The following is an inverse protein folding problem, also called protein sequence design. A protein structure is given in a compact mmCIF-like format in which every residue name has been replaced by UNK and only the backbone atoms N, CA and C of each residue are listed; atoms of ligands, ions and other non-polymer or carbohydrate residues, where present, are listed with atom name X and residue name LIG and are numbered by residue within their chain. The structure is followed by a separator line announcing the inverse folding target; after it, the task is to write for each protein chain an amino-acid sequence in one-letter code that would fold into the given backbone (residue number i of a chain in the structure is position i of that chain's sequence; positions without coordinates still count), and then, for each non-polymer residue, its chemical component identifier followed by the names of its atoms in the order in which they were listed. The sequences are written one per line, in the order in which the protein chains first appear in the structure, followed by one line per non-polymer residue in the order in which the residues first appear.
data_IF_878371763534
#
_entry.id   IF_878371763534
#
_cell.length_a   1.000
_cell.length_b   1.000
_cell.length_c   1.000
_cell.angle_alpha   90.00
_cell.angle_beta   90.00
_cell.angle_gamma   90.00
#
_symmetry.space_group_name_H-M   'P 1'
#
loop_
_entity.id
_entity.type
_entity.pdbx_description
1 polymer ?
#
# COMPACT_ATOMS: atom_id res chain seq x y z
N UNK A 1 49.15 -7.35 16.68
CA UNK A 1 48.33 -6.22 16.66
C UNK A 1 48.73 -5.28 15.44
N UNK A 2 48.14 -4.14 14.84
CA UNK A 2 47.48 -3.51 13.93
C UNK A 2 46.49 -4.64 12.69
N UNK A 3 45.41 -4.55 12.91
CA UNK A 3 44.08 -4.09 12.27
C UNK A 3 43.67 -2.80 12.20
N UNK A 4 44.01 -2.71 11.01
CA UNK A 4 43.75 -0.86 10.65
C UNK A 4 42.05 -0.74 10.76
N UNK A 5 41.83 -0.68 11.98
CA UNK A 5 40.03 0.17 11.49
C UNK A 5 40.29 1.18 10.91
N UNK A 6 40.78 0.94 9.68
CA UNK A 6 40.28 2.14 8.44
C UNK A 6 39.15 1.99 8.09
N UNK A 7 38.32 3.50 8.06
CA UNK A 7 37.23 3.68 7.55
C UNK A 7 37.25 3.00 5.52
N UNK A 8 36.16 2.74 4.54
CA UNK A 8 36.78 2.51 3.45
C UNK A 8 36.94 4.04 3.28
N UNK A 9 37.71 4.45 1.91
CA UNK A 9 37.93 6.08 1.44
C UNK A 9 36.68 6.41 1.00
N UNK A 10 35.91 5.72 0.25
CA UNK A 10 34.73 6.19 0.12
C UNK A 10 33.92 6.33 0.71
N UNK A 11 33.45 5.93 2.16
CA UNK A 11 32.14 6.58 3.47
C UNK A 11 33.22 7.30 3.83
N UNK A 12 34.65 7.58 3.93
CA UNK A 12 35.38 8.71 5.19
C UNK A 12 34.79 9.73 4.09
N UNK A 13 34.94 9.80 2.74
CA UNK A 13 34.89 11.16 1.59
C UNK A 13 33.25 11.55 1.79
N UNK A 14 32.58 10.43 2.09
CA UNK A 14 31.43 10.74 2.32
C UNK A 14 30.60 11.64 3.65
N UNK A 15 31.58 10.83 4.68
CA UNK A 15 31.38 11.33 6.32
C UNK A 15 32.12 12.89 6.48
N UNK A 16 32.89 13.40 5.70
CA UNK A 16 33.59 14.70 5.32
C UNK A 16 32.92 15.60 4.34
N UNK A 17 32.16 15.14 3.65
CA UNK A 17 31.52 15.94 3.21
C UNK A 17 29.55 16.09 3.97
N UNK A 18 29.71 15.44 4.82
CA UNK A 18 28.58 15.30 5.78
C UNK A 18 28.82 16.71 7.14
N UNK A 19 30.35 17.20 7.05
CA UNK A 19 31.24 18.08 7.79
C UNK A 19 31.85 17.40 9.20
N UNK A 20 31.80 16.29 9.23
CA UNK A 20 32.76 15.48 9.89
C UNK A 20 34.40 15.33 10.08
N UNK A 21 34.88 15.76 10.81
CA UNK A 21 36.69 15.97 10.79
C UNK A 21 37.20 14.75 10.93
N UNK A 22 38.24 14.74 10.96
CA UNK A 22 39.47 13.04 11.30
C UNK A 22 39.27 12.70 12.72
N UNK A 23 38.82 13.57 13.81
CA UNK A 23 38.70 13.10 15.44
C UNK A 23 37.13 12.55 15.49
N UNK A 24 35.96 12.70 14.60
CA UNK A 24 35.52 12.66 14.42
C UNK A 24 35.12 11.03 13.72
N UNK A 25 36.23 10.70 12.63
CA UNK A 25 36.12 9.70 12.25
C UNK A 25 37.23 8.57 12.86
N UNK A 26 37.92 9.13 13.48
CA UNK A 26 38.82 7.88 14.81
C UNK A 26 37.64 7.26 15.72
N UNK A 27 37.00 8.65 16.37
CA UNK A 27 35.93 7.81 16.83
C UNK A 27 34.92 7.04 16.41
N UNK A 28 34.76 7.01 14.93
CA UNK A 28 33.94 6.29 14.39
C UNK A 28 34.21 4.81 14.16
N UNK A 29 35.60 4.77 13.87
CA UNK A 29 36.33 3.87 13.70
C UNK A 29 36.81 3.09 15.50
N UNK A 30 37.05 3.79 16.44
CA UNK A 30 36.66 3.16 17.25
C UNK A 30 35.41 2.81 18.23
N UNK A 31 34.80 2.99 17.77
CA UNK A 31 33.43 2.42 18.02
C UNK A 31 32.78 0.98 17.05
N UNK A 32 34.02 0.81 16.23
CA UNK A 32 33.82 0.08 15.03
C UNK A 32 33.00 -0.20 14.18
N UNK A 33 32.46 1.07 13.61
CA UNK A 33 31.94 1.72 12.51
C UNK A 33 32.63 1.23 11.02
N UNK A 34 32.45 0.30 10.69
CA UNK A 34 33.61 0.29 9.42
C UNK A 34 32.51 -0.04 7.72
N UNK A 35 31.21 0.42 8.00
CA UNK A 35 30.08 -0.07 6.83
C UNK A 35 29.13 0.76 7.01
N UNK A 36 28.49 1.39 6.17
CA UNK A 36 27.24 2.04 6.29
C UNK A 36 25.77 0.93 7.17
N UNK A 37 26.06 -0.08 7.10
CA UNK A 37 25.30 -0.88 7.72
C UNK A 37 25.56 -1.02 9.65
N UNK A 38 26.45 -0.70 9.66
CA UNK A 38 26.55 -0.38 11.25
C UNK A 38 26.21 0.28 11.97
N UNK A 39 25.49 1.79 11.32
CA UNK A 39 24.94 2.96 11.28
C UNK A 39 23.28 2.19 11.89
N UNK A 40 22.66 1.37 11.42
CA UNK A 40 21.74 0.48 11.67
C UNK A 40 21.91 0.06 12.81
N UNK A 41 22.79 -0.16 13.68
CA UNK A 41 23.02 -0.93 14.89
C UNK A 41 22.99 0.55 15.83
N UNK A 42 23.32 1.54 15.27
CA UNK A 42 23.07 2.50 16.33
C UNK A 42 21.76 3.35 16.72
N UNK A 43 21.24 2.70 15.62
CA UNK A 43 19.64 3.09 15.35
C UNK A 43 19.09 4.59 15.49
N UNK A 44 19.30 5.64 16.46
CA UNK A 44 19.21 7.21 16.50
C UNK A 44 20.43 7.75 16.93
N UNK A 45 19.88 9.42 16.38
CA UNK A 45 20.47 9.98 15.98
C UNK A 45 21.28 10.52 17.79
N UNK A 46 20.61 10.21 19.01
CA UNK A 46 20.95 10.78 20.22
C UNK A 46 22.57 9.44 20.33
N UNK A 47 21.87 8.39 20.51
CA UNK A 47 23.55 7.50 20.34
C UNK A 47 24.76 7.33 19.64
N UNK A 48 24.26 7.97 18.29
CA UNK A 48 25.35 8.86 17.74
C UNK A 48 26.15 9.74 18.07
N UNK A 49 25.39 10.93 18.35
CA UNK A 49 26.26 11.68 19.14
C UNK A 49 26.83 11.38 20.63
N UNK A 50 26.35 10.50 21.66
CA UNK A 50 26.81 10.11 22.73
C UNK A 50 28.30 9.65 22.37
N UNK A 51 28.05 8.97 21.36
CA UNK A 51 29.38 7.39 21.06
C UNK A 51 30.02 8.76 20.44
N UNK A 52 30.42 9.70 19.55
CA UNK A 52 31.37 10.91 18.45
C UNK A 52 31.30 11.57 18.84
N UNK A 53 30.48 12.65 19.88
CA UNK A 53 30.87 13.90 20.58
C UNK A 53 30.27 14.67 19.55
N UNK A 54 29.46 14.35 18.23
CA UNK A 54 29.00 15.15 17.02
C UNK A 54 28.00 16.00 17.69
N UNK A 55 27.98 17.18 16.99
CA UNK A 55 26.91 18.32 16.89
C UNK A 55 25.87 17.62 16.28
N UNK A 56 24.41 18.20 17.11
CA UNK A 56 23.40 17.48 16.69
C UNK A 56 22.81 17.60 15.26
N UNK A 57 23.15 18.60 14.29
CA UNK A 57 22.82 19.10 13.09
C UNK A 57 23.36 18.17 12.28
N UNK A 58 25.10 17.69 12.48
CA UNK A 58 26.04 16.45 11.72
C UNK A 58 25.14 15.42 12.06
N UNK A 59 24.95 15.11 13.64
CA UNK A 59 24.87 13.71 13.43
C UNK A 59 23.49 13.37 12.55
N UNK A 60 22.46 14.07 12.91
CA UNK A 60 21.02 14.03 12.27
C UNK A 60 21.21 14.03 11.02
N UNK A 61 22.03 14.38 10.18
CA UNK A 61 22.41 14.35 8.72
C UNK A 61 23.38 13.43 8.72
N UNK A 62 23.97 12.50 8.83
CA UNK A 62 24.65 11.32 8.86
C UNK A 62 23.90 10.41 9.11
N UNK A 63 22.83 10.01 9.98
CA UNK A 63 21.98 9.15 10.26
C UNK A 63 20.84 8.81 8.90
N UNK A 64 20.02 10.64 8.87
CA UNK A 64 19.74 10.55 7.57
C UNK A 64 20.20 9.77 6.37
N UNK A 65 21.65 10.13 6.25
CA UNK A 65 21.92 9.37 5.03
C UNK A 65 22.40 8.28 5.05
N UNK A 66 22.40 8.14 6.44
CA UNK A 66 22.95 6.08 6.95
C UNK A 66 22.12 5.27 6.59
N UNK A 67 20.75 6.01 7.41
CA UNK A 67 19.59 4.89 7.42
C UNK A 67 18.08 5.16 7.16
N UNK A 68 18.56 6.43 6.76
CA UNK A 68 17.13 7.56 6.18
C UNK A 68 15.98 8.37 7.29
N UNK A 69 15.25 8.49 6.66
CA UNK A 69 14.12 8.64 7.52
C UNK A 69 13.31 7.37 8.35
N UNK A 70 13.94 6.76 9.17
CA UNK A 70 13.51 5.91 9.92
C UNK A 70 12.32 6.64 11.21
N UNK A 71 11.15 6.79 10.79
CA UNK A 71 10.34 7.89 11.46
C UNK A 71 10.15 7.21 12.94
N UNK A 72 11.81 7.70 14.14
CA UNK A 72 11.49 7.10 15.99
C UNK A 72 10.59 8.12 16.46
N UNK A 73 9.90 7.75 17.28
CA UNK A 73 8.94 8.70 17.70
C UNK A 73 9.32 9.34 18.77
N UNK A 74 9.28 10.44 18.73
CA UNK A 74 9.43 11.33 20.09
C UNK A 74 9.52 10.76 20.83
N UNK A 75 9.92 10.50 22.55
CA UNK A 75 9.21 9.87 23.67
C UNK A 75 8.86 11.07 23.89
N UNK A 76 7.91 11.94 24.79
CA UNK A 76 7.81 12.63 25.59
C UNK A 76 7.07 12.12 26.55
N UNK A 77 7.81 12.47 28.25
CA UNK A 77 7.48 12.19 29.23
C UNK A 77 5.95 12.63 29.38
N UNK A 78 5.25 12.47 29.85
CA UNK A 78 3.81 12.70 30.98
C UNK A 78 2.30 13.28 30.14
N UNK A 79 1.65 12.55 29.51
CA UNK A 79 0.57 12.64 30.41
C UNK A 79 -0.68 12.14 29.60
N UNK A 80 -1.52 11.61 30.76
CA UNK A 80 -2.52 10.47 29.87
C UNK A 80 -4.20 11.54 29.39
N UNK A 81 -3.84 11.14 28.08
CA UNK A 81 -5.80 11.86 27.43
C UNK A 81 -5.34 10.90 26.39
N UNK A 82 -6.63 10.04 25.91
CA UNK A 82 -6.61 9.44 24.89
C UNK A 82 -6.79 9.64 23.40
N UNK A 83 -6.22 10.02 22.66
CA UNK A 83 -7.10 10.30 21.05
C UNK A 83 -6.40 9.76 20.34
N UNK A 84 -7.40 9.52 19.10
CA UNK A 84 -6.81 7.75 18.27
C UNK A 84 -5.41 8.30 17.44
N UNK A 85 -4.68 7.06 16.93
CA UNK A 85 -3.93 6.83 15.48
C UNK A 85 -4.35 7.66 14.36
N UNK A 86 -3.67 8.35 14.35
CA UNK A 86 -3.91 9.23 12.74
C UNK A 86 -2.56 7.99 11.74
N UNK A 87 -2.96 7.58 11.45
CA UNK A 87 -1.99 6.66 9.77
C UNK A 87 -2.28 8.19 8.89
N UNK A 88 -1.16 7.94 7.94
CA UNK A 88 -0.59 8.42 7.23
C UNK A 88 -2.09 8.75 5.62
N UNK A 89 -2.85 9.80 5.76
CA UNK A 89 -3.91 10.15 5.10
C UNK A 89 -3.42 10.16 3.92
N UNK A 90 -3.02 9.27 3.15
CA UNK A 90 -2.64 9.66 1.80
C UNK A 90 -4.26 9.58 1.13
N UNK A 91 -4.12 11.16 0.61
CA UNK A 91 -5.54 11.31 -0.21
C UNK A 91 -5.05 11.07 -0.94
N UNK A 92 -5.73 9.53 -1.61
CA UNK A 92 -6.06 8.77 -3.41
C UNK A 92 -7.21 9.77 -3.37
N UNK A 93 -7.13 10.88 -4.69
CA UNK A 93 -8.32 11.18 -5.23
C UNK A 93 -9.19 10.06 -5.48
N UNK A 94 -10.48 10.11 -5.31
CA UNK A 94 -11.67 9.32 -5.61
C UNK A 94 -11.75 8.46 -7.24
N UNK A 95 -11.65 9.53 -8.16
CA UNK A 95 -11.02 9.43 -9.46
C UNK A 95 -9.92 8.42 -9.56
N UNK A 96 -8.86 8.13 -9.36
CA UNK A 96 -7.91 7.30 -9.86
C UNK A 96 -8.67 5.56 -10.16
N UNK A 97 -8.32 5.63 -11.38
CA UNK A 97 -8.51 4.39 -12.23
C UNK A 97 -7.29 3.66 -11.80
N UNK A 98 -6.89 2.21 -11.87
CA UNK A 98 -6.41 1.19 -11.59
C UNK A 98 -5.98 0.05 -12.63
N UNK A 99 -5.06 -0.44 -13.16
CA UNK A 99 -5.50 -1.63 -13.87
C UNK A 99 -5.56 -3.16 -13.11
N UNK A 100 -6.79 -3.55 -13.52
CA UNK A 100 -7.30 -4.94 -12.72
C UNK A 100 -6.19 -6.12 -12.71
N UNK A 101 -5.20 -6.09 -13.39
CA UNK A 101 -4.29 -6.98 -13.61
C UNK A 101 -2.98 -6.92 -12.34
N UNK A 102 -2.30 -5.48 -12.63
CA UNK A 102 -1.37 -5.75 -12.04
C UNK A 102 -1.41 -4.26 -11.00
N UNK A 103 -2.33 -3.72 -10.87
CA UNK A 103 -3.12 -2.50 -9.57
C UNK A 103 -2.43 -1.60 -9.71
N UNK A 104 -1.29 -1.00 -11.34
CA UNK A 104 -0.75 0.50 -11.96
C UNK A 104 -1.63 1.87 -12.25
N UNK A 105 -1.51 2.66 -11.46
CA UNK A 105 -2.66 3.60 -12.04
C UNK A 105 -2.64 4.01 -13.48
N UNK A 106 -3.80 3.94 -13.91
CA UNK A 106 -3.91 4.71 -15.68
C UNK A 106 -4.57 5.85 -15.88
N UNK A 107 -3.64 6.11 -16.68
CA UNK A 107 -4.61 7.52 -16.99
C UNK A 107 -6.28 7.56 -17.00
N UNK A 108 -7.07 8.74 -16.88
CA UNK A 108 -8.24 9.11 -16.71
C UNK A 108 -8.97 8.24 -17.76
N UNK A 109 -8.46 8.57 -19.05
CA UNK A 109 -9.23 8.16 -20.30
C UNK A 109 -9.59 6.31 -20.35
N UNK A 110 -8.23 5.61 -19.52
CA UNK A 110 -8.35 4.44 -19.33
C UNK A 110 -10.24 3.80 -19.69
N UNK A 111 -10.16 2.92 -20.59
CA UNK A 111 -12.03 2.09 -20.54
C UNK A 111 -11.57 1.32 -20.85
N UNK A 112 -12.47 -0.01 -20.64
CA UNK A 112 -12.49 -1.78 -21.22
C UNK A 112 -12.08 -1.68 -22.72
N UNK A 113 -11.24 -2.00 -22.77
CA UNK A 113 -11.11 -2.74 -24.16
C UNK A 113 -9.27 -1.73 -24.50
N UNK A 114 -8.79 -0.94 -23.76
CA UNK A 114 -7.07 -0.33 -23.85
C UNK A 114 -6.34 -1.43 -23.19
N UNK A 115 -4.91 -1.36 -23.83
CA UNK A 115 -4.23 -1.61 -22.94
C UNK A 115 -3.23 -1.01 -21.98
N UNK A 116 -3.48 -1.70 -20.62
CA UNK A 116 -2.53 -1.36 -19.86
C UNK A 116 -1.31 -0.85 -20.05
N UNK A 117 -0.72 0.31 -19.58
CA UNK A 117 0.58 1.44 -19.86
C UNK A 117 1.84 0.18 -19.25
N UNK A 118 1.65 -0.55 -18.01
CA UNK A 118 2.56 -1.28 -17.35
C UNK A 118 2.66 -2.70 -18.10
N UNK A 119 1.79 -3.21 -17.61
CA UNK A 119 1.70 -5.13 -18.13
C UNK A 119 1.16 -5.34 -19.76
N UNK A 120 0.39 -4.22 -20.22
CA UNK A 120 0.21 -4.37 -21.35
C UNK A 120 -1.03 -5.66 -21.49
N UNK A 121 -1.70 -6.05 -20.52
CA UNK A 121 -2.87 -6.85 -20.35
C UNK A 121 -4.06 -5.66 -21.02
N UNK A 122 -5.02 -5.98 -21.77
CA UNK A 122 -6.30 -5.54 -21.61
C UNK A 122 -7.18 -5.68 -20.76
N UNK A 123 -7.74 -3.85 -20.24
CA UNK A 123 -8.66 -3.58 -19.84
C UNK A 123 -10.21 -4.54 -19.68
N UNK A 124 -10.32 -5.24 -18.76
CA UNK A 124 -11.84 -5.76 -18.66
C UNK A 124 -12.53 -5.28 -17.81
N UNK A 125 -13.95 -5.50 -18.17
CA UNK A 125 -14.62 -4.21 -16.76
C UNK A 125 -14.59 -5.57 -15.94
N UNK A 126 -14.81 -4.44 -14.71
CA UNK A 126 -14.68 -5.08 -13.41
C UNK A 126 -16.63 -5.07 -12.84
N UNK A 127 -16.50 -6.59 -12.75
CA UNK A 127 -17.62 -6.54 -12.09
C UNK A 127 -17.91 -7.55 -10.51
N UNK A 128 -18.92 -7.27 -10.11
CA UNK A 128 -19.09 -7.05 -8.37
C UNK A 128 -20.18 -8.71 -8.70
N UNK A 129 -19.36 -9.37 -7.56
CA UNK A 129 -19.64 -10.82 -7.44
C UNK A 129 -21.17 -11.08 -6.86
N UNK A 130 -22.33 -10.93 -7.48
CA UNK A 130 -23.48 -11.47 -6.64
C UNK A 130 -23.27 -12.56 -5.57
N UNK A 131 -22.62 -13.43 -5.20
CA UNK A 131 -22.42 -14.08 -4.18
C UNK A 131 -21.70 -13.94 -2.59
N UNK A 132 -20.62 -13.60 -2.95
CA UNK A 132 -19.52 -13.10 -2.20
C UNK A 132 -19.26 -11.61 -2.32
N UNK A 133 -19.46 -11.16 -2.68
CA UNK A 133 -19.03 -9.59 -3.06
C UNK A 133 -18.04 -8.71 -3.65
N UNK A 134 -17.09 -10.05 -4.01
CA UNK A 134 -15.65 -9.83 -4.32
C UNK A 134 -16.00 -9.16 -5.80
N UNK A 135 -15.20 -8.32 -5.97
CA UNK A 135 -14.83 -7.27 -7.55
C UNK A 135 -13.77 -7.96 -8.39
N UNK A 136 -13.76 -8.65 -9.72
CA UNK A 136 -12.89 -8.40 -10.51
C UNK A 136 -13.35 -9.29 -11.82
N UNK A 137 -12.30 -8.89 -13.00
CA UNK A 137 -12.18 -9.15 -13.89
C UNK A 137 -12.92 -10.62 -14.75
N UNK A 138 -13.10 -10.82 -15.96
CA UNK A 138 -13.86 -12.11 -16.22
C UNK A 138 -15.37 -12.48 -16.26
N UNK A 139 -15.89 -13.86 -16.94
CA UNK A 139 -16.92 -13.92 -16.98
C UNK A 139 -17.54 -14.91 -15.35
N UNK A 140 -16.40 -15.30 -14.57
CA UNK A 140 -16.21 -16.09 -13.30
C UNK A 140 -15.72 -15.36 -11.93
N UNK A 141 -16.38 -15.80 -10.90
CA UNK A 141 -15.74 -14.89 -9.74
C UNK A 141 -14.49 -16.03 -9.55
N UNK A 142 -13.35 -15.09 -9.11
CA UNK A 142 -12.20 -16.13 -8.74
C UNK A 142 -12.19 -16.36 -6.70
N UNK A 143 -12.87 -16.07 -6.56
CA UNK A 143 -13.42 -16.29 -4.70
C UNK A 143 -14.25 -17.48 -4.64
N UNK A 144 -14.94 -17.43 -5.34
CA UNK A 144 -16.42 -18.32 -5.11
C UNK A 144 -16.58 -19.10 -6.61
N UNK A 145 -16.09 -18.58 -7.21
CA UNK A 145 -16.42 -19.13 -8.53
C UNK A 145 -18.17 -18.97 -9.55
N UNK A 146 -18.89 -17.67 -8.38
CA UNK A 146 -20.08 -17.73 -9.66
C UNK A 146 -19.70 -16.93 -11.04
N UNK A 147 -20.42 -17.55 -11.44
CA UNK A 147 -20.79 -16.63 -12.72
C UNK A 147 -20.76 -15.35 -12.55
N UNK A 148 -20.42 -14.36 -12.95
CA UNK A 148 -20.92 -12.97 -13.21
C UNK A 148 -22.27 -12.12 -13.88
N UNK A 149 -22.81 -11.80 -12.94
CA UNK A 149 -24.20 -11.15 -13.67
C UNK A 149 -23.86 -9.32 -13.87
N UNK A 150 -24.90 -9.31 -14.96
CA UNK A 150 -24.49 -7.79 -15.58
C UNK A 150 -25.07 -6.74 -14.50
N UNK A 151 -24.40 -5.96 -14.07
CA UNK A 151 -24.38 -4.71 -13.54
C UNK A 151 -25.45 -4.03 -13.32
N UNK A 152 -26.42 -4.42 -14.79
CA UNK A 152 -28.20 -4.09 -14.89
C UNK A 152 -28.84 -4.62 -13.56
N UNK A 153 -28.45 -5.99 -13.47
CA UNK A 153 -29.30 -7.15 -12.86
C UNK A 153 -28.68 -7.63 -11.40
N UNK A 154 -27.36 -6.83 -11.11
CA UNK A 154 -26.56 -7.16 -10.32
C UNK A 154 -27.86 -6.96 -8.59
N UNK A 155 -28.19 -6.03 -8.66
CA UNK A 155 -29.55 -5.94 -7.58
C UNK A 155 -30.78 -7.17 -7.71
N UNK A 156 -31.01 -7.70 -8.84
CA UNK A 156 -32.05 -8.75 -9.10
C UNK A 156 -31.33 -9.87 -8.36
N UNK A 157 -30.36 -9.88 -8.66
CA UNK A 157 -29.55 -11.27 -8.01
C UNK A 157 -28.71 -11.10 -6.24
N UNK A 158 -28.69 -10.07 -6.23
CA UNK A 158 -28.72 -10.02 -4.53
C UNK A 158 -30.61 -10.14 -3.51
N UNK A 159 -31.24 -10.03 -4.83
CA UNK A 159 -32.70 -10.29 -3.98
C UNK A 159 -33.04 -11.84 -4.34
N UNK A 160 -32.91 -12.57 -5.23
CA UNK A 160 -32.95 -12.99 -5.74
C UNK A 160 -31.84 -14.34 -4.24
N UNK A 161 -30.22 -13.77 -3.90
CA UNK A 161 -29.95 -14.67 -2.98
C UNK A 161 -30.68 -14.14 -1.63
N UNK A 162 -31.57 -13.40 -1.13
CA UNK A 162 -31.60 -13.23 0.32
C UNK A 162 -32.91 -13.88 -0.36
N UNK A 163 -33.94 -13.81 -1.11
CA UNK A 163 -35.09 -15.40 -1.37
C UNK A 163 -34.48 -16.99 -1.30
N UNK A 164 -33.45 -17.06 -0.92
CA UNK A 164 -32.72 -18.53 -0.57
C UNK A 164 -32.37 -19.07 -1.49
N UNK A 165 -32.35 -18.45 -2.83
CA UNK A 165 -31.97 -19.25 -4.39
C UNK A 165 -30.66 -19.65 -4.54
N UNK A 166 -29.98 -20.59 -5.14
CA UNK A 166 -28.62 -21.45 -4.95
C UNK A 166 -28.16 -20.24 -5.88
N UNK A 167 -26.81 -20.10 -5.83
CA UNK A 167 -25.56 -19.35 -6.63
C UNK A 167 -25.45 -19.66 -8.05
N UNK A 168 -25.55 -20.90 -8.75
CA UNK A 168 -25.96 -21.19 -10.34
C UNK A 168 -27.61 -21.36 -10.47
N UNK A 169 -28.39 -21.13 -9.66
CA UNK A 169 -30.18 -21.24 -10.26
C UNK A 169 -29.80 -19.64 -10.28
N UNK A 170 -29.52 -18.75 -9.54
CA UNK A 170 -30.03 -17.00 -9.44
C UNK A 170 -29.01 -16.69 -10.86
N UNK A 171 -28.15 -17.32 -11.65
CA UNK A 171 -27.61 -16.96 -12.95
C UNK A 171 -28.62 -17.13 -13.72
N UNK A 172 -29.18 -18.50 -14.33
CA UNK A 172 -29.61 -18.96 -14.67
C UNK A 172 -31.07 -18.26 -14.67
N UNK A 173 -31.88 -18.12 -13.64
CA UNK A 173 -32.82 -16.99 -13.44
C UNK A 173 -32.75 -16.29 -14.06
N UNK A 174 -32.37 -15.11 -14.15
CA UNK A 174 -31.84 -13.71 -14.25
C UNK A 174 -31.16 -13.71 -15.85
N UNK A 175 -30.40 -14.67 -16.55
CA UNK A 175 -30.41 -14.73 -17.82
C UNK A 175 -31.88 -15.41 -18.51
N UNK A 176 -32.94 -16.25 -18.12
CA UNK A 176 -34.05 -16.54 -18.75
C UNK A 176 -34.70 -15.92 -18.88
N UNK A 177 -34.97 -14.55 -17.56
CA UNK A 177 -36.01 -13.43 -17.22
C UNK A 177 -36.48 -12.77 -18.57
N UNK A 178 -37.64 -12.51 -19.06
CA UNK A 178 -37.80 -11.74 -19.71
C UNK A 178 -38.01 -9.92 -19.49
N UNK A 179 -37.64 -8.94 -19.71
CA UNK A 179 -37.80 -7.57 -19.36
C UNK A 179 -39.25 -7.57 -18.69
N UNK A 180 -40.21 -7.85 -18.63
CA UNK A 180 -41.58 -7.77 -18.34
C UNK A 180 -41.14 -8.70 -16.30
N UNK A 181 -40.61 -9.53 -16.57
CA UNK A 181 -40.38 -10.45 -15.41
C UNK A 181 -39.45 -9.48 -14.40
N UNK A 182 -38.26 -9.25 -15.08
CA UNK A 182 -37.76 -8.22 -14.39
C UNK A 182 -37.43 -7.03 -13.67
N UNK A 183 -38.93 -6.18 -14.78
CA UNK A 183 -39.64 -5.05 -14.06
C UNK A 183 -40.29 -4.92 -12.70
N UNK A 184 -41.17 -6.41 -12.81
CA UNK A 184 -42.08 -6.92 -11.93
C UNK A 184 -41.64 -6.98 -10.90
N UNK A 185 -39.83 -7.83 -10.73
CA UNK A 185 -39.03 -8.02 -9.98
C UNK A 185 -38.44 -6.51 -9.03
N UNK A 186 -37.93 -5.97 -9.82
CA UNK A 186 -37.57 -4.61 -9.57
C UNK A 186 -38.61 -3.83 -8.77
N UNK A 187 -39.73 -3.85 -8.92
CA UNK A 187 -40.96 -3.09 -8.06
C UNK A 187 -40.99 -4.27 -6.80
N UNK A 188 -40.81 -5.10 -6.70
CA UNK A 188 -41.22 -6.03 -5.31
C UNK A 188 -39.61 -5.33 -4.66
N UNK A 189 -38.59 -5.10 -5.36
CA UNK A 189 -37.32 -4.55 -4.94
C UNK A 189 -37.77 -3.09 -4.15
N UNK A 190 -38.07 -2.38 -5.13
CA UNK A 190 -38.33 -1.19 -4.70
C UNK A 190 -39.73 -0.95 -3.55
N UNK A 191 -40.52 -1.28 -3.21
CA UNK A 191 -41.24 -2.15 -2.32
C UNK A 191 -40.91 -2.32 -1.26
N UNK A 192 -39.69 -3.38 -1.37
CA UNK A 192 -39.43 -4.05 0.33
C UNK A 192 -38.00 -3.10 0.86
N UNK A 193 -37.38 -1.55 -0.07
CA UNK A 193 -36.84 -0.88 0.48
C UNK A 193 -37.44 0.49 1.43
#
# INVERSE_FOLDING_TARGET
MDTTNSLPKLLENILKSKGLNNDHLTALAEAGIQQKADFEMIGDTQTLIDITGLDEEIAHNVMLWAVGVKTQQEITPNQDVETPQQQPIVVESADVVKCVHCGTKQPKDYKTGDLCVSCGNQAEPVLNCHWCFSSGPGKFCRSCGSEFVPSADFELALFLKREGESKNAIVKMVKEMTPQEKENMWARIRKNR
#
